data_IF_105533783905
#
_entry.id   IF_105533783905
#
_cell.length_a   1.000
_cell.length_b   1.000
_cell.length_c   1.000
_cell.angle_alpha   90.00
_cell.angle_beta   90.00
_cell.angle_gamma   90.00
#
_symmetry.space_group_name_H-M   'P 1'
#
loop_
_entity.id
_entity.type
_entity.pdbx_description
1 polymer ?
#
# COMPACT_ATOMS: atom_id res chain seq x y z
N UNK A 1 -34.47 16.52 14.37
CA UNK A 1 -33.56 15.98 13.79
C UNK A 1 -32.45 15.97 13.68
N UNK A 2 -31.63 14.98 13.95
CA UNK A 2 -30.48 15.25 13.45
C UNK A 2 -30.08 15.53 11.62
N UNK A 3 -28.87 16.73 11.40
CA UNK A 3 -28.54 16.88 10.13
C UNK A 3 -28.50 15.73 9.56
N UNK A 4 -28.69 15.92 8.58
CA UNK A 4 -28.05 14.93 7.42
C UNK A 4 -26.39 15.18 7.46
N UNK A 5 -25.95 13.38 7.37
CA UNK A 5 -24.58 13.20 7.10
C UNK A 5 -24.62 13.62 6.03
N UNK A 6 -23.55 14.85 5.91
CA UNK A 6 -22.36 15.32 5.00
C UNK A 6 -21.81 14.63 4.14
N UNK A 7 -22.04 14.93 2.53
CA UNK A 7 -21.59 13.64 2.15
C UNK A 7 -20.21 13.43 1.71
N UNK A 8 -19.85 12.07 1.77
CA UNK A 8 -18.55 11.95 1.96
C UNK A 8 -17.50 12.99 1.12
N UNK A 9 -16.47 13.53 1.25
CA UNK A 9 -15.27 14.66 0.42
C UNK A 9 -15.23 13.88 -1.04
N UNK A 10 -15.21 14.01 -2.13
CA UNK A 10 -14.46 13.13 -2.86
C UNK A 10 -13.21 12.81 -2.57
N UNK A 11 -13.11 11.49 -3.14
CA UNK A 11 -11.32 11.31 -2.73
C UNK A 11 -10.25 12.03 -3.81
N UNK A 12 -9.09 12.43 -3.03
CA UNK A 12 -8.33 13.19 -4.00
C UNK A 12 -7.53 12.10 -4.93
N UNK A 13 -7.52 12.82 -6.63
CA UNK A 13 -7.27 12.17 -7.89
C UNK A 13 -5.91 10.93 -6.97
N UNK A 14 -6.40 9.43 -7.68
CA UNK A 14 -5.03 8.98 -7.61
C UNK A 14 -4.48 9.12 -8.69
N UNK A 15 -3.25 8.02 -8.65
CA UNK A 15 -2.19 8.25 -10.03
C UNK A 15 -2.70 8.16 -10.94
N UNK A 16 -2.26 8.29 -12.01
CA UNK A 16 -2.13 8.18 -13.10
C UNK A 16 -2.15 6.65 -13.82
N UNK A 17 -2.82 5.75 -14.80
CA UNK A 17 -2.38 4.50 -15.01
C UNK A 17 -2.86 3.23 -14.46
N UNK A 18 -2.35 1.99 -13.94
CA UNK A 18 -2.68 0.90 -13.32
C UNK A 18 -2.99 1.49 -11.93
N UNK A 19 -3.38 0.73 -11.55
CA UNK A 19 -3.51 0.90 -9.45
C UNK A 19 -2.79 0.56 -9.20
N UNK A 20 -1.71 0.48 -9.10
CA UNK A 20 -0.39 -0.04 -8.37
C UNK A 20 0.65 1.26 -8.31
N UNK A 21 1.54 0.88 -7.02
CA UNK A 21 2.01 1.65 -6.87
C UNK A 21 3.78 0.51 -6.55
N UNK A 22 4.48 1.19 -7.03
CA UNK A 22 5.74 0.26 -7.04
C UNK A 22 6.41 0.71 -5.40
N UNK A 23 6.76 -0.37 -5.22
CA UNK A 23 7.42 0.00 -3.60
C UNK A 23 9.11 0.24 -3.51
N UNK A 24 9.58 1.20 -2.84
CA UNK A 24 11.07 1.30 -3.00
C UNK A 24 12.12 0.50 -2.43
N UNK A 25 11.55 -0.11 -1.29
CA UNK A 25 12.24 -0.50 0.18
C UNK A 25 12.93 -1.62 -0.23
N UNK A 26 13.12 -2.05 -1.16
CA UNK A 26 14.13 -3.16 -2.00
C UNK A 26 15.42 -2.31 -2.72
N UNK A 27 15.72 -1.22 -3.17
CA UNK A 27 16.49 -0.93 -3.65
C UNK A 27 17.09 0.11 -3.36
N UNK A 28 17.89 -0.34 -1.69
CA UNK A 28 18.79 0.68 -0.98
C UNK A 28 20.27 0.65 -1.69
N UNK A 29 20.41 0.12 -2.55
CA UNK A 29 22.07 0.23 -3.19
C UNK A 29 22.14 0.25 -4.63
N UNK A 30 22.16 1.46 -4.84
CA UNK A 30 22.64 2.30 -6.02
C UNK A 30 21.59 1.52 -7.11
N UNK A 31 21.68 1.78 -8.48
CA UNK A 31 21.26 1.63 -9.65
C UNK A 31 20.85 0.50 -9.94
N UNK A 32 20.76 -0.95 -9.33
CA UNK A 32 20.18 -2.07 -9.35
C UNK A 32 18.35 -1.81 -9.28
N UNK A 33 17.95 -0.95 -8.42
CA UNK A 33 16.56 -1.23 -9.01
C UNK A 33 16.39 -0.28 -10.33
N UNK A 34 16.72 0.42 -10.91
CA UNK A 34 16.54 1.33 -12.44
C UNK A 34 15.99 0.41 -13.47
N UNK A 35 16.63 -0.89 -13.67
CA UNK A 35 15.74 -1.38 -14.63
C UNK A 35 14.24 -2.26 -14.00
N UNK A 36 14.54 -2.36 -12.70
CA UNK A 36 12.94 -2.41 -12.34
C UNK A 36 12.08 -1.08 -12.23
N UNK A 37 12.75 0.22 -12.40
CA UNK A 37 11.85 1.21 -12.09
C UNK A 37 11.38 1.54 -13.90
N UNK A 38 11.98 1.20 -14.40
CA UNK A 38 12.02 1.46 -16.06
C UNK A 38 11.55 0.29 -16.14
N UNK A 39 11.43 -0.71 -16.33
CA UNK A 39 10.06 -1.36 -16.68
C UNK A 39 8.96 -1.11 -16.14
N UNK A 40 8.99 -0.45 -15.14
CA UNK A 40 7.52 0.05 -14.36
C UNK A 40 6.76 1.39 -15.02
N UNK A 41 7.79 1.91 -15.41
CA UNK A 41 7.42 3.33 -16.36
C UNK A 41 7.22 3.23 -17.45
N UNK A 42 7.88 2.37 -18.34
CA UNK A 42 7.53 2.12 -19.70
C UNK A 42 6.37 1.20 -20.05
N UNK A 43 6.01 0.60 -18.68
CA UNK A 43 4.53 -0.28 -18.55
C UNK A 43 3.61 0.81 -18.34
N UNK A 44 3.32 2.11 -18.22
CA UNK A 44 2.69 3.09 -17.99
C UNK A 44 2.57 3.25 -16.46
N UNK A 45 3.32 2.96 -15.45
CA UNK A 45 3.36 3.10 -14.06
C UNK A 45 3.85 4.60 -13.76
N UNK A 46 3.22 5.02 -12.73
CA UNK A 46 3.60 6.55 -12.66
C UNK A 46 3.79 6.83 -10.83
N UNK A 47 3.30 5.85 -10.39
CA UNK A 47 3.25 5.88 -9.05
C UNK A 47 4.41 5.09 -8.16
N UNK A 48 5.14 5.69 -7.07
CA UNK A 48 6.07 4.99 -6.17
C UNK A 48 5.57 5.19 -4.54
N UNK A 49 5.45 4.19 -4.07
CA UNK A 49 5.85 4.00 -2.98
C UNK A 49 7.17 4.38 -2.23
N UNK A 50 7.57 5.12 -1.02
CA UNK A 50 8.54 5.31 -0.38
C UNK A 50 8.19 5.77 0.59
N UNK A 51 9.75 5.70 1.78
CA UNK A 51 9.64 6.39 3.19
C UNK A 51 10.85 6.62 3.55
N UNK A 52 10.86 7.28 4.44
CA UNK A 52 12.14 8.04 5.22
C UNK A 52 12.85 6.89 6.29
N UNK A 53 12.12 5.84 6.75
CA UNK A 53 13.32 4.73 7.08
C UNK A 53 13.68 3.66 6.14
N UNK A 54 13.00 3.91 4.84
CA UNK A 54 13.52 2.54 3.77
C UNK A 54 14.88 2.10 3.49
N UNK A 55 15.49 1.24 3.55
CA UNK A 55 16.83 0.93 3.62
C UNK A 55 18.11 1.59 4.88
N UNK A 56 17.37 1.73 5.87
CA UNK A 56 17.97 2.30 7.09
C UNK A 56 19.10 1.71 7.36
N UNK A 57 19.30 0.17 6.83
CA UNK A 57 20.15 -0.94 7.26
C UNK A 57 21.61 -0.97 6.28
N UNK A 58 21.02 -0.06 5.26
CA UNK A 58 22.09 0.38 4.06
C UNK A 58 22.78 1.72 3.82
N UNK A 59 22.12 2.16 5.12
CA UNK A 59 22.64 3.93 5.18
C UNK A 59 21.01 4.64 5.08
N UNK A 60 21.20 6.10 6.04
CA UNK A 60 19.73 6.48 6.14
C UNK A 60 19.34 7.00 4.53
N UNK A 61 18.39 6.65 4.46
CA UNK A 61 17.32 7.55 3.42
C UNK A 61 17.88 6.63 1.45
N UNK A 62 19.05 5.71 1.91
CA UNK A 62 19.10 5.45 0.49
C UNK A 62 18.28 5.10 -0.91
N UNK A 63 17.10 4.22 -0.06
CA UNK A 63 16.05 4.08 -1.22
C UNK A 63 15.49 5.66 -1.97
N UNK A 64 15.30 6.21 -0.77
CA UNK A 64 14.85 7.86 -1.40
C UNK A 64 15.80 8.38 -2.46
N UNK A 65 17.08 8.79 -2.13
CA UNK A 65 18.61 8.77 -2.82
C UNK A 65 18.10 8.04 -4.19
N UNK A 66 18.15 6.41 -4.13
CA UNK A 66 18.04 5.81 -5.54
C UNK A 66 17.04 6.19 -6.53
N UNK A 67 16.09 6.15 -5.82
CA UNK A 67 14.53 6.47 -6.68
C UNK A 67 14.90 7.87 -7.28
N UNK A 68 15.49 9.28 -6.38
CA UNK A 68 15.60 10.31 -6.80
C UNK A 68 16.06 10.30 -7.65
N UNK A 69 17.66 10.20 -7.66
CA UNK A 69 18.56 9.32 -8.96
C UNK A 69 18.20 8.89 -10.01
N UNK A 70 16.96 8.03 -10.07
CA UNK A 70 16.48 7.30 -11.28
C UNK A 70 15.61 8.37 -12.01
N UNK A 71 14.78 8.68 -11.20
CA UNK A 71 13.69 9.95 -11.41
C UNK A 71 14.29 11.55 -12.34
N UNK A 72 15.88 11.72 -11.75
CA UNK A 72 16.75 12.47 -12.30
C UNK A 72 16.83 12.10 -13.72
N UNK A 73 17.79 11.07 -13.41
CA UNK A 73 18.56 10.42 -14.90
C UNK A 73 17.20 10.09 -15.95
N UNK A 74 16.16 10.18 -15.53
CA UNK A 74 15.57 9.95 -16.97
C UNK A 74 14.31 10.88 -17.15
N UNK A 75 14.74 12.72 -16.20
CA UNK A 75 13.89 13.57 -16.57
C UNK A 75 12.53 13.77 -16.18
N UNK A 76 12.31 12.28 -15.65
CA UNK A 76 10.49 12.08 -14.87
C UNK A 76 10.21 13.07 -13.63
N UNK A 77 11.28 13.48 -12.69
CA UNK A 77 10.93 14.40 -11.30
C UNK A 77 9.40 14.39 -11.44
N UNK A 78 8.64 15.40 -11.69
CA UNK A 78 7.44 16.17 -12.15
C UNK A 78 6.43 15.09 -12.92
N UNK A 79 6.77 13.90 -13.37
CA UNK A 79 5.56 12.97 -14.02
C UNK A 79 5.45 11.85 -12.61
N UNK A 80 6.38 11.25 -11.95
CA UNK A 80 6.33 10.52 -10.94
C UNK A 80 5.03 11.07 -10.03
N UNK A 81 4.20 10.17 -9.61
CA UNK A 81 3.07 10.69 -8.39
C UNK A 81 4.20 9.67 -6.71
N UNK A 82 4.64 10.65 -6.06
CA UNK A 82 4.92 9.75 -4.78
C UNK A 82 4.09 9.73 -3.59
N UNK A 83 3.88 8.57 -2.99
CA UNK A 83 3.66 8.02 -1.86
C UNK A 83 4.91 7.96 -1.11
N UNK A 84 5.30 9.40 -0.08
CA UNK A 84 5.89 8.87 0.63
C UNK A 84 5.36 9.11 2.24
N UNK A 85 6.67 8.46 2.92
CA UNK A 85 5.74 7.99 4.18
C UNK A 85 7.07 8.81 5.14
N UNK A 86 6.64 9.12 6.53
CA UNK A 86 7.77 9.29 7.43
C UNK A 86 7.21 8.99 9.28
N UNK A 87 7.38 9.47 10.13
CA UNK A 87 7.05 8.86 11.68
C UNK A 87 6.81 7.79 12.02
N UNK A 88 8.20 7.25 11.90
CA UNK A 88 8.05 5.78 12.16
C UNK A 88 8.94 5.25 13.59
N UNK A 89 8.29 4.76 14.09
CA UNK A 89 8.71 4.57 16.04
C UNK A 89 10.10 4.33 15.71
N UNK A 90 11.43 4.94 16.57
CA UNK A 90 10.60 5.60 17.72
C UNK A 90 10.04 7.03 17.55
N UNK A 91 10.69 7.67 16.44
CA UNK A 91 10.46 9.34 15.77
C UNK A 91 9.14 9.03 15.39
N UNK A 92 8.13 8.75 15.53
CA UNK A 92 6.32 8.84 15.53
C UNK A 92 6.16 10.19 16.28
N UNK A 93 6.48 11.02 16.02
CA UNK A 93 6.16 12.08 16.84
C UNK A 93 5.33 13.35 16.12
N UNK A 94 4.99 14.37 16.49
CA UNK A 94 3.74 15.36 15.08
C UNK A 94 5.31 16.37 15.01
N UNK A 95 5.88 16.85 16.33
CA UNK A 95 7.07 17.94 15.77
C UNK A 95 8.44 16.81 14.79
N UNK A 96 8.07 15.90 14.21
CA UNK A 96 9.18 15.24 13.81
C UNK A 96 8.79 14.53 12.26
N UNK A 97 7.66 15.01 11.61
CA UNK A 97 6.81 15.13 10.41
C UNK A 97 6.83 15.52 9.73
N UNK A 98 7.78 17.16 9.81
CA UNK A 98 7.53 17.98 8.85
C UNK A 98 9.06 17.74 8.39
N UNK A 99 10.06 17.58 9.61
CA UNK A 99 11.52 17.50 9.69
C UNK A 99 12.00 16.02 8.49
N UNK A 100 11.37 15.08 9.06
CA UNK A 100 11.63 14.03 7.94
C UNK A 100 10.90 14.02 6.75
N UNK A 101 9.92 14.81 6.28
CA UNK A 101 9.12 15.27 5.20
C UNK A 101 10.40 15.90 4.08
N UNK A 102 10.80 17.05 4.81
CA UNK A 102 11.82 18.06 4.41
C UNK A 102 13.06 17.25 3.81
N UNK A 103 13.89 16.08 4.40
CA UNK A 103 14.78 15.59 4.60
C UNK A 103 14.32 14.69 3.51
N UNK A 104 13.28 14.08 3.13
CA UNK A 104 13.00 13.21 2.08
C UNK A 104 12.97 13.81 1.21
N UNK A 105 12.17 15.26 0.42
CA UNK A 105 12.43 15.87 -0.31
C UNK A 105 13.29 16.24 -0.83
N UNK A 106 14.85 16.70 0.19
CA UNK A 106 16.03 16.33 -0.06
C UNK A 106 16.32 15.32 -0.51
N UNK A 107 16.67 14.35 -0.48
CA UNK A 107 17.15 12.57 -1.23
C UNK A 107 16.57 12.20 -1.95
N UNK A 108 15.24 12.88 -2.38
CA UNK A 108 14.86 12.51 -3.41
C UNK A 108 14.68 13.94 -4.86
N UNK A 109 15.08 15.08 -4.10
CA UNK A 109 15.46 15.75 -5.49
C UNK A 109 13.96 16.82 -5.79
N UNK A 110 13.42 17.14 -4.77
CA UNK A 110 11.69 17.12 -4.86
C UNK A 110 11.18 18.14 -3.76
N UNK A 111 10.11 19.19 -4.03
CA UNK A 111 9.57 19.91 -3.21
C UNK A 111 8.40 19.51 -2.48
N UNK A 112 7.42 18.70 -3.37
CA UNK A 112 6.59 18.05 -3.09
C UNK A 112 6.00 16.66 -2.80
N UNK A 113 4.91 16.04 -2.30
CA UNK A 113 4.96 14.79 -2.34
C UNK A 113 3.09 14.61 -2.63
N UNK A 114 2.25 13.63 -3.77
CA UNK A 114 1.37 13.55 -3.49
C UNK A 114 0.40 13.13 -2.86
N UNK A 115 1.20 12.42 -1.53
CA UNK A 115 0.49 11.59 -0.48
C UNK A 115 1.61 11.50 0.03
N UNK A 116 1.44 11.65 1.57
CA UNK A 116 2.24 11.58 2.68
C UNK A 116 1.71 10.49 3.78
N UNK A 117 2.14 9.91 4.23
CA UNK A 117 1.20 8.79 5.28
C UNK A 117 2.44 8.71 6.62
N UNK A 118 1.80 8.63 7.85
CA UNK A 118 2.55 8.28 8.82
C UNK A 118 2.72 7.06 8.77
N UNK A 119 3.94 6.56 9.06
CA UNK A 119 4.63 4.83 8.90
C UNK A 119 4.13 4.24 10.11
N UNK A 120 3.83 4.76 10.97
CA UNK A 120 3.51 3.88 12.35
C UNK A 120 2.35 4.44 13.37
N UNK A 121 2.22 4.29 14.07
CA UNK A 121 1.36 4.92 15.05
C UNK A 121 1.60 4.80 16.51
N UNK A 122 1.40 6.32 17.10
CA UNK A 122 1.61 6.07 18.49
C UNK A 122 0.46 6.52 19.29
N UNK A 123 0.41 5.76 20.02
CA UNK A 123 -0.85 5.40 21.02
C UNK A 123 -1.13 5.92 22.19
N UNK A 124 0.27 6.83 22.78
CA UNK A 124 0.45 7.87 23.60
C UNK A 124 0.31 9.51 23.43
N UNK A 125 -0.10 9.47 21.76
CA UNK A 125 -0.21 11.10 21.34
C UNK A 125 -1.79 11.05 20.84
N UNK A 126 -2.47 12.28 21.40
CA UNK A 126 -3.60 12.28 20.57
C UNK A 126 -3.90 12.32 19.32
N UNK A 127 -4.83 11.97 18.33
CA UNK A 127 -5.05 11.89 16.95
C UNK A 127 -4.76 13.26 16.10
N UNK A 128 -5.35 14.26 17.61
CA UNK A 128 -5.46 15.88 16.69
C UNK A 128 -4.11 16.22 16.83
N UNK A 129 -2.84 15.96 17.50
CA UNK A 129 -1.73 16.35 17.28
C UNK A 129 -1.37 15.97 15.65
N UNK A 130 -1.34 15.02 15.38
CA UNK A 130 -1.30 14.43 14.20
C UNK A 130 -1.64 14.77 12.87
N UNK A 131 -3.06 14.92 12.80
CA UNK A 131 -3.90 15.57 12.41
C UNK A 131 -3.62 16.99 12.12
N UNK A 132 -3.46 17.98 12.62
CA UNK A 132 -3.31 19.58 13.12
C UNK A 132 -1.57 19.51 11.94
N UNK A 133 -0.84 18.91 12.10
CA UNK A 133 0.40 19.38 11.60
C UNK A 133 0.19 18.98 10.09
N UNK A 134 -0.46 17.60 10.04
CA UNK A 134 -0.52 16.69 9.04
C UNK A 134 -1.39 18.02 8.14
N UNK A 135 -2.87 18.45 8.11
CA UNK A 135 -3.44 19.53 7.58
C UNK A 135 -2.94 20.65 7.09
N UNK A 136 -1.57 21.28 7.81
CA UNK A 136 -0.94 22.20 7.57
C UNK A 136 -0.12 22.32 6.64
N UNK A 137 0.35 20.83 6.29
CA UNK A 137 1.25 20.47 5.70
C UNK A 137 0.98 20.33 4.07
N UNK A 138 -0.98 20.38 4.11
CA UNK A 138 -1.31 20.05 2.70
C UNK A 138 -1.81 21.28 2.76
N UNK A 139 -2.49 22.69 3.58
CA UNK A 139 -2.41 23.99 3.77
C UNK A 139 -1.40 24.69 2.64
N UNK A 140 -0.59 24.33 2.79
CA UNK A 140 1.08 24.70 2.82
C UNK A 140 1.39 24.09 1.56
N UNK A 141 0.50 23.73 0.90
CA UNK A 141 0.68 22.73 -0.46
C UNK A 141 2.32 21.72 -0.05
N UNK A 142 2.97 21.56 0.52
CA UNK A 142 3.59 20.55 0.52
C UNK A 142 3.51 19.37 0.49
N UNK A 143 2.22 18.77 0.47
CA UNK A 143 1.31 17.59 0.31
C UNK A 143 0.31 17.60 -0.37
N UNK A 144 -0.20 16.99 -0.97
CA UNK A 144 -1.15 16.81 -2.21
C UNK A 144 -2.64 16.32 -0.98
N UNK A 145 -2.26 15.34 -0.46
CA UNK A 145 -3.04 14.46 0.37
C UNK A 145 -2.37 13.54 2.00
N UNK A 146 -2.96 13.79 2.84
CA UNK A 146 -2.42 12.61 4.36
C UNK A 146 -3.05 11.73 4.11
N UNK A 147 -2.49 10.56 4.81
CA UNK A 147 -3.43 9.24 5.32
C UNK A 147 -2.24 8.45 6.26
N UNK A 148 -3.00 7.51 6.75
CA UNK A 148 -2.06 6.80 7.57
C UNK A 148 -1.61 5.40 7.36
N UNK A 149 -0.50 4.89 7.79
CA UNK A 149 0.40 3.62 7.60
C UNK A 149 0.17 2.52 8.72
N UNK A 150 -0.23 1.32 8.83
CA UNK A 150 -0.25 0.83 10.45
C UNK A 150 -1.62 1.44 11.38
N UNK A 151 -2.54 2.08 11.14
CA UNK A 151 -3.05 2.39 12.00
C UNK A 151 -4.11 1.50 12.17
N UNK A 152 -4.77 1.33 13.46
CA UNK A 152 -5.75 0.65 13.73
C UNK A 152 -7.35 1.26 13.65
N UNK A 153 -8.77 0.63 13.02
CA UNK A 153 -9.89 0.92 12.85
C UNK A 153 -10.22 1.81 13.42
N UNK A 154 -10.18 2.20 15.26
CA UNK A 154 -10.30 2.89 15.92
C UNK A 154 -9.80 4.53 15.71
N UNK A 155 -8.30 4.25 16.01
CA UNK A 155 -8.10 5.67 15.64
C UNK A 155 -8.20 5.69 14.36
N UNK A 156 -8.03 5.69 13.05
CA UNK A 156 -8.20 6.03 12.25
C UNK A 156 -9.44 6.66 12.40
N UNK A 157 -10.68 6.13 12.57
CA UNK A 157 -12.15 6.93 12.85
C UNK A 157 -11.74 8.22 13.84
N UNK A 158 -11.22 7.98 14.90
CA UNK A 158 -11.01 9.12 15.84
C UNK A 158 -10.35 9.89 15.03
N UNK A 159 -9.50 9.90 14.21
CA UNK A 159 -8.75 10.89 13.40
C UNK A 159 -9.83 11.58 12.42
N UNK A 160 -10.48 10.59 11.77
CA UNK A 160 -11.66 11.52 10.74
C UNK A 160 -12.27 11.93 11.54
N UNK A 161 -12.78 12.03 12.75
CA UNK A 161 -13.73 12.20 13.44
C UNK A 161 -13.25 13.89 14.08
N UNK A 162 -11.99 13.75 14.53
CA UNK A 162 -11.11 15.04 14.52
C UNK A 162 -11.04 16.08 13.94
N UNK A 163 -10.94 15.49 12.68
CA UNK A 163 -10.46 16.40 11.03
C UNK A 163 -12.07 16.98 10.41
N UNK A 164 -13.05 16.30 11.21
CA UNK A 164 -14.35 16.58 10.75
C UNK A 164 -14.74 17.99 11.21
N UNK A 165 -14.37 17.99 13.20
CA UNK A 165 -14.59 18.73 13.66
C UNK A 165 -14.09 19.85 13.98
N UNK A 166 -12.74 20.40 13.45
CA UNK A 166 -12.33 21.16 13.23
C UNK A 166 -12.35 21.46 11.71
N UNK A 167 -12.99 21.02 10.97
CA UNK A 167 -12.80 21.28 9.34
C UNK A 167 -11.80 21.67 8.48
N UNK A 168 -10.86 20.37 9.11
CA UNK A 168 -9.63 20.26 8.82
C UNK A 168 -9.41 18.94 7.42
N UNK A 169 -8.54 19.11 6.44
CA UNK A 169 -8.13 18.30 5.43
C UNK A 169 -8.49 16.67 5.97
N UNK A 170 -9.51 15.88 5.18
CA UNK A 170 -9.49 14.47 5.81
C UNK A 170 -8.73 13.19 5.29
N UNK A 171 -8.22 12.32 6.43
CA UNK A 171 -7.40 11.63 5.81
C UNK A 171 -7.59 11.08 4.17
N UNK A 172 -7.00 10.95 3.43
CA UNK A 172 -7.52 10.57 1.99
C UNK A 172 -7.15 8.95 1.54
N UNK A 173 -6.39 8.37 2.59
CA UNK A 173 -5.22 6.89 2.35
C UNK A 173 -4.89 6.23 3.53
N UNK A 174 -5.54 4.88 3.84
CA UNK A 174 -4.68 3.63 4.51
C UNK A 174 -3.77 2.77 3.66
N UNK A 175 -2.73 2.64 4.48
CA UNK A 175 -1.86 1.55 4.12
C UNK A 175 -1.57 0.88 5.42
N UNK A 176 -2.36 -0.08 5.40
CA UNK A 176 -2.40 -1.03 6.17
C UNK A 176 -2.04 -2.86 4.99
N UNK A 177 -1.62 -3.96 5.74
CA UNK A 177 -1.37 -4.69 5.35
C UNK A 177 -3.33 -5.46 4.27
N UNK A 178 -3.09 -5.65 3.21
CA UNK A 178 -4.03 -6.30 3.04
C UNK A 178 -4.08 -7.30 1.49
N UNK A 179 -4.38 -8.49 1.39
CA UNK A 179 -4.20 -9.56 0.49
C UNK A 179 -5.05 -10.58 0.39
N UNK A 180 -5.11 -11.50 -0.53
CA UNK A 180 -6.21 -12.96 -0.59
C UNK A 180 -5.85 -13.64 0.67
N UNK A 181 -4.58 -13.78 0.95
CA UNK A 181 -4.07 -14.55 2.25
C UNK A 181 -4.02 -13.38 3.71
N UNK A 182 -4.26 -14.01 4.62
CA UNK A 182 -4.24 -13.03 6.11
C UNK A 182 -3.00 -13.23 6.51
N UNK A 183 -2.39 -12.40 7.27
CA UNK A 183 -1.24 -11.92 8.24
C UNK A 183 -2.30 -12.68 9.72
N UNK A 184 -1.15 -13.68 9.68
CA UNK A 184 -2.02 -14.70 10.86
C UNK A 184 -0.97 -13.77 12.36
N UNK A 185 0.23 -13.62 12.40
CA UNK A 185 1.05 -12.74 13.40
C UNK A 185 1.65 -11.52 12.39
N UNK A 186 1.76 -10.14 13.19
CA UNK A 186 2.36 -9.02 12.73
C UNK A 186 4.11 -9.47 12.22
N UNK A 187 4.37 -9.21 10.80
CA UNK A 187 5.69 -9.10 10.47
C UNK A 187 6.75 -8.44 11.21
N UNK A 188 6.30 -7.16 11.69
CA UNK A 188 6.98 -6.34 12.33
C UNK A 188 6.33 -5.91 13.33
N UNK A 189 6.47 -5.23 14.57
CA UNK A 189 5.91 -4.70 15.99
C UNK A 189 5.27 -3.98 15.03
N UNK A 190 4.03 -3.58 15.28
CA UNK A 190 3.34 -2.32 15.43
C UNK A 190 2.28 -2.30 13.79
N UNK A 191 2.83 -3.44 13.00
CA UNK A 191 2.08 -3.59 11.79
C UNK A 191 0.61 -3.81 11.76
N UNK A 192 -0.20 -3.34 10.86
CA UNK A 192 -1.78 -3.64 10.83
C UNK A 192 -2.43 -4.07 9.58
N UNK A 193 -3.85 -5.16 9.69
CA UNK A 193 -3.99 -6.00 8.57
C UNK A 193 -5.36 -4.71 8.54
N UNK A 194 -5.60 -4.59 7.22
CA UNK A 194 -7.40 -4.30 7.05
C UNK A 194 -8.43 -5.97 6.50
N UNK A 195 -7.90 -7.08 6.57
CA UNK A 195 -8.55 -8.46 6.22
C UNK A 195 -9.55 -8.15 6.94
N UNK A 196 -9.75 -7.69 8.40
CA UNK A 196 -10.96 -7.95 9.07
C UNK A 196 -13.03 -7.23 8.72
N UNK A 197 -13.48 -8.05 8.94
CA UNK A 197 -14.65 -7.58 8.56
C UNK A 197 -15.10 -6.19 8.90
N UNK A 198 -14.85 -5.47 9.77
CA UNK A 198 -15.06 -4.66 10.45
C UNK A 198 -14.03 -3.22 9.48
N UNK A 199 -13.18 -3.31 9.27
CA UNK A 199 -12.23 -3.05 8.00
C UNK A 199 -12.85 -2.78 6.88
N UNK A 200 -13.33 -3.83 6.49
CA UNK A 200 -14.35 -3.96 5.01
C UNK A 200 -15.17 -3.03 4.86
N UNK A 201 -15.92 -3.52 5.90
CA UNK A 201 -17.29 -2.04 6.00
C UNK A 201 -17.12 -0.76 5.78
N UNK A 202 -15.64 -0.59 6.80
CA UNK A 202 -15.64 0.90 6.82
C UNK A 202 -14.90 1.57 5.39
N UNK A 203 -14.38 0.67 4.52
CA UNK A 203 -13.49 0.85 3.33
C UNK A 203 -14.63 1.12 2.66
N UNK A 204 -15.76 -0.08 2.33
CA UNK A 204 -16.95 -0.14 1.46
C UNK A 204 -17.87 1.42 1.41
N UNK A 205 -17.71 1.94 2.66
CA UNK A 205 -18.37 3.42 2.67
C UNK A 205 -17.60 4.20 1.69
N UNK A 206 -16.63 4.24 0.93
CA UNK A 206 -15.74 5.09 -0.07
C UNK A 206 -15.18 5.74 0.45
N UNK A 207 -15.03 6.57 1.19
CA UNK A 207 -14.32 7.66 2.30
C UNK A 207 -12.96 7.61 2.17
N UNK A 208 -12.50 6.73 2.37
CA UNK A 208 -10.92 6.73 1.79
C UNK A 208 -10.46 5.54 0.93
N UNK A 209 -9.00 6.05 0.12
CA UNK A 209 -8.35 4.75 -0.69
C UNK A 209 -7.83 3.90 0.22
N UNK A 210 -7.60 2.57 0.05
CA UNK A 210 -7.10 1.73 0.32
C UNK A 210 -5.74 1.73 -0.28
N UNK A 211 -4.46 1.47 0.23
CA UNK A 211 -3.29 1.29 -0.46
C UNK A 211 -2.12 0.05 0.32
N UNK A 212 -2.93 -0.80 -0.06
CA UNK A 212 -2.41 -1.83 0.59
C UNK A 212 -1.06 -2.80 0.50
N UNK A 213 0.21 -2.77 1.64
CA UNK A 213 1.19 -3.10 1.75
C UNK A 213 1.59 -4.86 1.53
N UNK A 214 2.43 -5.23 1.59
CA UNK A 214 2.28 -6.68 0.81
C UNK A 214 1.17 -7.20 0.24
N UNK A 215 0.21 -6.40 -0.92
CA UNK A 215 -1.01 -6.63 -1.74
C UNK A 215 -0.67 -8.49 -2.09
N UNK A 216 0.56 -8.78 -2.74
CA UNK A 216 0.85 -10.41 -3.40
C UNK A 216 1.21 -11.09 -2.56
N UNK A 217 1.06 -11.07 -1.04
CA UNK A 217 1.19 -11.98 -0.04
C UNK A 217 2.51 -12.41 -0.11
N UNK A 218 3.70 -11.35 0.33
CA UNK A 218 4.96 -11.47 -0.20
C UNK A 218 5.74 -12.44 -0.37
N UNK A 219 5.32 -13.10 -2.08
CA UNK A 219 5.55 -14.25 -2.94
C UNK A 219 5.18 -15.30 -2.51
N UNK A 220 4.26 -15.80 -1.38
CA UNK A 220 3.98 -16.85 -1.03
C UNK A 220 3.13 -17.53 -2.29
N UNK A 221 2.38 -16.81 -2.91
CA UNK A 221 1.66 -17.62 -4.11
C UNK A 221 2.55 -17.98 -4.93
N UNK A 222 4.09 -17.59 -5.42
CA UNK A 222 5.09 -18.08 -5.95
C UNK A 222 6.06 -19.43 -5.37
N UNK A 223 5.41 -19.93 -4.47
CA UNK A 223 5.94 -21.07 -3.82
C UNK A 223 5.20 -22.09 -4.79
N UNK A 224 6.25 -23.30 -5.05
CA UNK A 224 5.86 -24.72 -5.55
C UNK A 224 4.89 -25.14 -5.35
N UNK A 225 4.57 -25.38 -4.13
CA UNK A 225 3.94 -26.21 -3.26
C UNK A 225 3.31 -25.00 -2.26
N UNK A 226 1.89 -25.01 -1.35
CA UNK A 226 1.25 -24.90 -0.72
C UNK A 226 1.96 -24.70 1.12
N UNK A 227 2.20 -26.16 1.05
CA UNK A 227 3.23 -26.87 1.91
C UNK A 227 4.37 -25.86 2.53
N UNK A 228 5.31 -25.68 1.46
CA UNK A 228 6.02 -24.85 1.73
C UNK A 228 6.05 -23.38 2.66
N UNK A 229 4.76 -23.51 2.46
CA UNK A 229 4.64 -22.05 3.72
C UNK A 229 4.87 -22.67 5.26
N UNK A 230 5.05 -23.72 5.87
CA UNK A 230 4.65 -24.38 6.49
C UNK A 230 6.30 -24.17 7.44
N UNK A 231 7.46 -23.79 6.63
CA UNK A 231 8.67 -24.07 7.31
C UNK A 231 10.04 -22.83 6.57
N UNK A 232 9.43 -21.76 5.31
CA UNK A 232 9.81 -21.34 4.86
C UNK A 232 9.85 -19.85 5.95
N UNK A 233 10.72 -18.78 5.43
CA UNK A 233 10.78 -17.52 6.17
C UNK A 233 9.40 -16.65 6.39
N UNK A 234 8.53 -17.19 5.78
CA UNK A 234 7.02 -16.34 5.75
C UNK A 234 6.34 -17.56 6.83
N UNK A 235 6.66 -18.60 7.22
CA UNK A 235 5.63 -19.37 8.04
C UNK A 235 5.17 -18.52 9.05
N UNK A 236 5.69 -18.46 9.84
CA UNK A 236 5.03 -17.87 11.30
C UNK A 236 4.15 -16.43 10.88
N UNK A 237 4.47 -15.50 9.78
CA UNK A 237 3.48 -14.16 10.03
C UNK A 237 2.02 -15.02 8.76
N UNK A 238 2.31 -15.63 8.01
CA UNK A 238 1.39 -15.94 7.16
C UNK A 238 0.96 -17.46 6.87
N UNK A 239 1.64 -18.32 7.68
CA UNK A 239 1.05 -19.95 7.60
C UNK A 239 -0.10 -19.90 8.63
N UNK A 240 -1.40 -20.69 7.34
CA UNK A 240 -2.67 -21.05 8.31
C UNK A 240 -3.22 -22.45 7.05
N UNK A 241 -3.70 -23.19 7.51
CA UNK A 241 -4.46 -24.12 6.76
C UNK A 241 -5.52 -23.51 5.64
N UNK A 242 -6.24 -22.33 6.12
CA UNK A 242 -7.20 -21.01 5.01
C UNK A 242 -6.28 -20.34 4.03
N UNK A 243 -5.03 -19.92 4.72
CA UNK A 243 -3.84 -19.49 3.59
C UNK A 243 -3.76 -20.50 2.48
N UNK A 244 -2.92 -21.66 3.11
CA UNK A 244 -2.64 -22.85 1.86
C UNK A 244 -3.70 -22.79 1.19
N UNK A 245 -5.22 -22.99 1.09
CA UNK A 245 -6.62 -23.52 0.29
C UNK A 245 -6.16 -22.34 -0.19
N UNK A 246 -6.45 -20.55 0.03
CA UNK A 246 -5.95 -19.75 -0.87
C UNK A 246 -5.02 -19.61 -2.05
N UNK A 247 -3.43 -20.17 -1.49
CA UNK A 247 -2.98 -19.96 -2.17
C UNK A 247 -3.21 -21.12 -3.48
N UNK A 248 -3.53 -22.41 -2.79
CA UNK A 248 -4.27 -23.42 -3.90
C UNK A 248 -4.92 -23.29 -4.80
N UNK A 249 -6.15 -22.33 -4.63
CA UNK A 249 -7.11 -22.05 -5.41
C UNK A 249 -6.66 -21.00 -6.37
N UNK A 250 -5.78 -19.44 -5.99
CA UNK A 250 -5.13 -18.85 -7.04
C UNK A 250 -4.24 -19.65 -7.97
N UNK A 251 -3.56 -21.07 -7.24
CA UNK A 251 -2.84 -21.91 -8.69
C UNK A 251 -3.57 -22.27 -9.81
N UNK A 252 -4.73 -23.14 -9.07
CA UNK A 252 -5.83 -23.10 -10.20
C UNK A 252 -6.71 -21.97 -10.94
N UNK A 253 -6.74 -21.35 -10.16
CA UNK A 253 -7.44 -20.04 -11.48
C UNK A 253 -6.31 -19.20 -12.38
N UNK A 254 -4.96 -19.18 -11.72
CA UNK A 254 -3.95 -19.23 -12.65
C UNK A 254 -3.66 -20.09 -13.88
N UNK A 255 -3.92 -20.97 -13.69
CA UNK A 255 -3.97 -22.16 -14.89
C UNK A 255 -4.68 -22.33 -15.69
N UNK A 256 -6.06 -21.50 -15.66
CA UNK A 256 -7.44 -21.61 -16.47
C UNK A 256 -6.96 -20.17 -17.13
N UNK A 257 -6.35 -19.21 -16.47
CA UNK A 257 -6.54 -18.12 -16.95
C UNK A 257 -4.96 -17.63 -17.51
N UNK A 258 -4.22 -18.08 -17.48
CA UNK A 258 -2.88 -17.83 -18.36
C UNK A 258 -2.03 -16.85 -16.97
N UNK A 259 -2.51 -16.13 -16.28
CA UNK A 259 -1.88 -14.97 -15.34
C UNK A 259 -1.39 -15.82 -14.38
N UNK A 260 -0.24 -15.52 -13.62
CA UNK A 260 0.44 -16.09 -12.68
C UNK A 260 -0.47 -16.31 -11.56
N UNK A 261 0.18 -17.18 -10.35
CA UNK A 261 -0.72 -16.88 -9.21
C UNK A 261 -0.68 -15.86 -8.04
N UNK A 262 1.02 -15.58 -8.30
CA UNK A 262 0.74 -13.99 -7.87
C UNK A 262 -0.04 -12.88 -8.49
N UNK A 263 -0.04 -13.13 -9.86
CA UNK A 263 -1.39 -11.94 -10.52
C UNK A 263 -2.14 -12.08 -9.99
N UNK A 264 -2.94 -13.88 -9.81
CA UNK A 264 -4.41 -13.85 -9.44
C UNK A 264 -4.53 -13.36 -8.03
N UNK A 265 -3.25 -13.11 -7.07
CA UNK A 265 -3.49 -13.03 -5.53
C UNK A 265 -3.95 -10.84 -5.83
N UNK A 266 -3.24 -10.50 -6.50
CA UNK A 266 -3.02 -8.96 -6.87
C UNK A 266 -4.48 -9.03 -7.09
N UNK A 267 -4.83 -9.23 -8.72
CA UNK A 267 -6.11 -8.77 -9.10
C UNK A 267 -7.41 -9.32 -8.42
N UNK A 268 -6.83 -10.30 -7.18
CA UNK A 268 -8.50 -10.50 -5.94
C UNK A 268 -8.29 -8.71 -5.44
N UNK A 269 -7.01 -8.72 -4.74
CA UNK A 269 -6.63 -7.38 -3.98
C UNK A 269 -7.71 -6.01 -4.72
N UNK A 270 -7.24 -5.77 -6.01
CA UNK A 270 -7.67 -4.84 -6.92
C UNK A 270 -9.39 -4.99 -7.29
N UNK A 271 -9.92 -6.45 -7.17
CA UNK A 271 -11.12 -6.28 -7.20
C UNK A 271 -12.19 -6.12 -6.30
N UNK A 272 -12.01 -5.58 -4.77
CA UNK A 272 -12.29 -5.34 -4.24
C UNK A 272 -13.66 -4.01 -4.53
N UNK A 273 -14.70 -4.31 -3.48
CA UNK A 273 -15.63 -3.12 -3.77
C UNK A 273 -15.55 -1.97 -2.42
N UNK A 274 -14.12 -1.55 -2.64
CA UNK A 274 -13.83 -0.25 -2.59
C UNK A 274 -12.75 0.44 -3.58
N UNK A 275 -12.07 1.46 -3.31
CA UNK A 275 -11.15 2.20 -3.97
C UNK A 275 -9.48 1.60 -3.23
N UNK A 276 -8.90 0.91 -4.52
CA UNK A 276 -7.79 0.21 -3.95
C UNK A 276 -6.83 0.66 -5.14
N UNK A 277 -5.40 0.76 -4.68
CA UNK A 277 -4.16 1.28 -4.85
C UNK A 277 -3.66 0.25 -4.69
N UNK A 278 -2.79 -0.66 -5.79
CA UNK A 278 -1.83 -1.97 -4.67
C UNK A 278 -0.81 -1.54 -4.57
N UNK A 279 -0.39 -1.77 -3.35
CA UNK A 279 1.80 -1.44 -3.35
C UNK A 279 2.48 -3.05 -4.30
N UNK A 280 2.53 -2.85 -4.40
CA UNK A 280 3.67 -3.92 -5.37
C UNK A 280 5.14 -4.38 -5.24
N UNK A 281 5.96 -5.12 -4.87
CA UNK A 281 7.40 -5.05 -4.18
C UNK A 281 8.37 -6.20 -5.44
N UNK A 282 8.21 -5.94 -6.54
CA UNK A 282 8.95 -6.90 -7.83
C UNK A 282 9.82 -6.21 -7.42
N UNK A 283 11.18 -7.27 -7.68
CA UNK A 283 12.53 -7.37 -7.78
C UNK A 283 13.58 -7.72 -8.96
N UNK A 284 12.45 -7.95 -10.33
CA UNK A 284 13.15 -8.08 -11.43
C UNK A 284 12.10 -7.51 -12.29
N UNK A 285 12.61 -6.89 -13.38
CA UNK A 285 11.67 -6.53 -14.26
C UNK A 285 10.38 -7.49 -14.83
N UNK A 286 10.43 -8.64 -14.97
CA UNK A 286 9.66 -9.60 -14.44
C UNK A 286 8.24 -9.59 -14.25
N UNK A 287 8.69 -9.45 -13.06
CA UNK A 287 7.92 -9.38 -12.14
C UNK A 287 6.88 -8.06 -12.16
N UNK A 288 7.57 -6.87 -12.36
CA UNK A 288 6.63 -5.61 -12.25
C UNK A 288 5.89 -6.14 -14.22
N UNK A 289 6.24 -6.37 -15.16
CA UNK A 289 5.17 -7.39 -16.27
C UNK A 289 4.07 -7.93 -15.84
N UNK A 290 4.34 -8.94 -15.22
CA UNK A 290 3.31 -9.64 -14.27
C UNK A 290 2.48 -9.27 -13.73
N UNK A 291 2.96 -8.32 -12.60
CA UNK A 291 2.01 -7.43 -11.91
C UNK A 291 1.37 -6.56 -12.81
N UNK A 292 1.54 -5.67 -13.79
CA UNK A 292 0.48 -5.05 -14.45
C UNK A 292 0.07 -5.68 -15.67
N UNK A 293 0.68 -6.47 -16.19
CA UNK A 293 -0.53 -7.69 -16.60
C UNK A 293 -1.77 -7.63 -16.11
N UNK A 294 -1.84 -8.55 -14.68
CA UNK A 294 -2.71 -8.72 -13.55
C UNK A 294 -3.72 -7.55 -13.52
N UNK A 295 -2.96 -6.46 -12.82
CA UNK A 295 -3.31 -4.98 -12.95
C UNK A 295 -4.75 -4.78 -13.80
N UNK A 296 -4.92 -5.13 -15.07
CA UNK A 296 -5.47 -5.18 -15.94
C UNK A 296 -6.93 -6.43 -16.00
N UNK A 297 -6.21 -7.29 -15.20
CA UNK A 297 -7.67 -8.49 -15.06
C UNK A 297 -8.51 -8.05 -14.04
N UNK A 298 -9.78 -8.15 -13.91
CA UNK A 298 -10.64 -8.30 -12.86
C UNK A 298 -11.17 -9.49 -12.70
N UNK A 299 -11.29 -9.98 -11.38
CA UNK A 299 -12.65 -10.74 -11.32
C UNK A 299 -13.87 -11.00 -10.91
N UNK A 300 -14.34 -11.25 -11.16
CA UNK A 300 -15.79 -11.78 -10.54
C UNK A 300 -16.55 -11.68 -9.67
N UNK A 301 -17.40 -11.30 -9.22
CA UNK A 301 -17.68 -11.57 -7.49
C UNK A 301 -17.80 -13.05 -7.24
N UNK A 302 -17.84 -13.98 -7.90
CA UNK A 302 -17.93 -15.50 -7.88
C UNK A 302 -16.48 -15.94 -7.89
N UNK A 303 -15.42 -15.48 -8.68
CA UNK A 303 -14.28 -15.84 -8.38
C UNK A 303 -13.34 -15.45 -7.33
N UNK A 304 -13.48 -13.86 -7.11
CA UNK A 304 -13.44 -13.40 -5.49
C UNK A 304 -13.70 -14.19 -4.36
N UNK A 305 -15.02 -14.46 -4.23
CA UNK A 305 -15.20 -15.30 -3.22
C UNK A 305 -15.13 -16.84 -2.86
N UNK A 306 -14.95 -17.52 -3.92
CA UNK A 306 -14.06 -18.36 -4.06
C UNK A 306 -12.84 -18.74 -3.96
N UNK A 307 -12.07 -17.43 -4.37
CA UNK A 307 -10.48 -17.34 -4.01
C UNK A 307 -10.79 -17.74 -2.06
N UNK A 308 -11.48 -16.62 -1.75
CA UNK A 308 -11.09 -16.74 -0.49
C UNK A 308 -12.05 -17.43 0.68
N UNK A 309 -13.05 -17.95 -0.04
CA UNK A 309 -14.32 -18.74 1.24
C UNK A 309 -13.85 -20.41 0.86
N UNK A 310 -13.75 -20.74 -0.70
CA UNK A 310 -13.72 -21.95 -1.43
C UNK A 310 -15.12 -22.29 -1.36
N UNK A 311 -15.55 -23.83 -1.53
CA UNK A 311 -16.67 -24.61 -1.95
C UNK A 311 -17.14 -24.44 -3.16
N UNK A 312 -17.33 -25.26 -3.26
CA UNK A 312 -18.71 -25.62 -5.24
C UNK A 312 -16.99 -26.08 -6.14
N UNK A 313 -17.32 -25.76 -7.38
CA UNK A 313 -15.96 -25.77 -8.17
C UNK A 313 -15.46 -24.38 -8.41
N UNK A 314 -14.77 -24.96 -9.23
CA UNK A 314 -13.84 -23.54 -10.11
C UNK A 314 -15.09 -22.60 -10.75
N UNK A 315 -15.53 -21.12 -10.29
CA UNK A 315 -16.57 -20.67 -11.54
C UNK A 315 -16.23 -20.02 -12.67
N UNK A 316 -17.47 -20.96 -13.20
CA UNK A 316 -17.16 -20.73 -14.50
C UNK A 316 -17.49 -19.10 -15.28
N UNK A 317 -17.04 -18.35 -16.12
CA UNK A 317 -16.86 -17.26 -16.63
C UNK A 317 -18.53 -17.14 -17.54
#
# INVERSE_FOLDING_TARGET
MPPAPLPAPALPPGPEGPPLLLGTSAFGQNERGFPVFDAYWEGGGRAFDTAWLYGHAYGPGCCERTFGAWAQSRGVEKDVWVLAKGAHTPECLPDRVECQLTESFERMGRDTAALYMLHRDNTDIPVGEFVTVLADLVDRGLIGAYGMSNWTLERVTEAVAYARAHGLPLPAGISNQYSLINMVHPIYPGTETSNDPAWRAWLAEGSVRLYPWASQGRGAHALAHPDELRTGPLAESWYSRTNAARIHRAGLLAERTGISATGIALAWTLSQPFPVVALIGPRQPEEVRDSLAAAAHRLTDAERDWLEAGGGDLPTR
#
